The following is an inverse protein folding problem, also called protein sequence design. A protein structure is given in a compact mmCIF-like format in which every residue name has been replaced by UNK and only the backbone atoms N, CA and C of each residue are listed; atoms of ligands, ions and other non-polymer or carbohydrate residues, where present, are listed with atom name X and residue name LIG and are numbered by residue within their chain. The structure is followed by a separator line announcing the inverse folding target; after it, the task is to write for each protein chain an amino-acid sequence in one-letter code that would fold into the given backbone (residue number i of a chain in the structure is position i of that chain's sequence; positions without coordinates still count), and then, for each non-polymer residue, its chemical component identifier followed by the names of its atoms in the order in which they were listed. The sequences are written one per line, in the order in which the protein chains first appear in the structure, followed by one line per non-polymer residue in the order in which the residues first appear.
data_IF_685145973844
#
_entry.id   IF_685145973844
#
_cell.length_a   1.000
_cell.length_b   1.000
_cell.length_c   1.000
_cell.angle_alpha   90.00
_cell.angle_beta   90.00
_cell.angle_gamma   90.00
#
_symmetry.space_group_name_H-M   'P 1'
#
loop_
_entity.id
_entity.type
_entity.pdbx_description
1 polymer ?
#
# COMPACT_ATOMS: atom_id res chain seq x y z
N UNK A 1 -11.93 -0.41 18.18
CA UNK A 1 -11.93 -0.41 16.66
C UNK A 1 -11.84 1.21 16.06
N UNK A 2 -10.47 1.00 15.25
CA UNK A 2 -9.62 2.35 14.33
C UNK A 2 -10.83 2.40 13.29
N UNK A 3 -12.21 3.42 13.26
CA UNK A 3 -12.92 3.66 12.11
C UNK A 3 -12.83 3.69 11.06
N UNK A 4 -11.47 4.04 10.62
CA UNK A 4 -10.83 3.96 9.29
C UNK A 4 -10.48 2.87 8.54
N UNK A 5 -10.92 1.95 8.90
CA UNK A 5 -10.89 0.34 7.83
C UNK A 5 -12.28 -0.34 8.39
N UNK A 6 -12.58 -0.84 7.97
CA UNK A 6 -13.87 -2.53 7.92
C UNK A 6 -12.82 -3.45 7.71
N UNK A 7 -12.35 -3.63 7.17
CA UNK A 7 -11.79 -5.48 6.66
C UNK A 7 -10.28 -5.11 7.06
N UNK A 8 -9.06 -5.59 7.69
CA UNK A 8 -7.88 -5.85 7.52
C UNK A 8 -7.15 -6.52 6.86
N UNK A 9 -6.29 -6.89 6.51
CA UNK A 9 -5.25 -6.99 5.42
C UNK A 9 -4.71 -8.89 5.63
N UNK A 10 -5.47 -9.09 6.72
CA UNK A 10 -5.04 -10.59 7.34
C UNK A 10 -6.90 -11.44 6.62
N UNK A 11 -7.89 -10.09 7.12
CA UNK A 11 -9.22 -10.70 6.94
C UNK A 11 -9.05 -11.07 5.01
N UNK A 12 -8.67 -10.26 4.86
CA UNK A 12 -8.52 -9.93 3.16
C UNK A 12 -7.65 -11.24 2.88
N UNK A 13 -6.75 -11.79 3.03
CA UNK A 13 -6.22 -12.82 2.73
C UNK A 13 -4.61 -12.33 1.73
N UNK A 14 -4.22 -11.17 2.31
CA UNK A 14 -3.26 -10.10 1.48
C UNK A 14 -1.98 -10.48 1.98
N UNK A 15 -1.01 -10.11 1.14
CA UNK A 15 0.28 -10.62 0.93
C UNK A 15 1.22 -9.40 1.88
N UNK A 16 0.21 -7.91 1.59
CA UNK A 16 0.91 -6.87 2.66
C UNK A 16 -0.03 -6.33 3.79
N UNK A 17 0.51 -6.11 4.88
CA UNK A 17 -0.31 -5.70 5.71
C UNK A 17 -0.10 -4.26 5.99
N UNK A 18 -1.54 -3.66 5.38
CA UNK A 18 -2.40 -1.83 5.34
C UNK A 18 -2.56 -1.54 6.51
N UNK A 19 -2.82 -0.37 6.84
CA UNK A 19 -3.62 0.38 7.93
C UNK A 19 -3.90 1.54 7.66
N UNK A 20 -5.12 1.48 7.83
CA UNK A 20 -5.11 3.38 7.41
C UNK A 20 -5.31 3.97 8.55
N UNK A 21 -4.49 4.76 8.50
CA UNK A 21 -3.91 6.35 9.70
C UNK A 21 -4.72 7.27 9.61
N UNK A 22 -5.44 7.65 8.18
CA UNK A 22 -5.93 9.00 8.38
C UNK A 22 -6.45 8.87 6.60
N UNK A 23 -7.85 9.57 6.15
CA UNK A 23 -8.44 9.86 5.46
C UNK A 23 -9.01 11.31 5.13
N UNK A 24 -8.46 11.87 4.72
CA UNK A 24 -8.52 13.57 4.75
C UNK A 24 -8.35 14.27 3.22
N UNK A 25 -9.88 15.01 2.40
CA UNK A 25 -9.72 15.45 1.21
C UNK A 25 -8.90 14.86 0.09
N UNK A 26 -8.89 13.93 -0.37
CA UNK A 26 -8.65 12.86 -1.57
C UNK A 26 -7.31 12.74 -1.08
N UNK A 27 -6.63 12.25 -0.12
CA UNK A 27 -5.20 12.48 0.55
C UNK A 27 -5.69 11.18 1.31
N UNK A 28 -4.92 10.15 1.33
CA UNK A 28 -4.78 8.84 2.01
C UNK A 28 -3.86 7.99 2.96
N UNK A 29 -3.61 8.49 3.92
CA UNK A 29 -2.35 7.99 4.60
C UNK A 29 -2.69 6.11 5.31
N UNK A 30 -1.58 5.16 4.76
CA UNK A 30 -1.42 3.79 4.89
C UNK A 30 -0.12 3.90 5.40
N UNK A 31 -0.22 2.80 6.70
CA UNK A 31 1.40 2.64 7.15
C UNK A 31 1.27 0.91 6.75
N UNK A 32 2.31 0.90 6.21
CA UNK A 32 2.94 -0.77 6.19
C UNK A 32 3.53 -1.30 7.79
N UNK A 33 3.14 -2.63 8.09
CA UNK A 33 3.37 -3.52 9.16
C UNK A 33 4.14 -4.76 8.56
N UNK A 34 4.80 -4.64 7.06
CA UNK A 34 5.17 -5.62 6.79
C UNK A 34 4.47 -6.44 5.32
N UNK A 35 5.13 -7.63 5.29
CA UNK A 35 4.47 -8.71 4.74
C UNK A 35 3.93 -9.92 5.59
N UNK A 36 2.90 -10.08 5.35
CA UNK A 36 2.21 -10.88 6.34
C UNK A 36 2.54 -12.76 4.96
N UNK A 37 3.63 -12.62 4.21
CA UNK A 37 3.84 -13.87 3.89
C UNK A 37 5.27 -13.68 3.51
N UNK A 38 5.85 -14.39 2.71
CA UNK A 38 7.00 -15.05 2.53
C UNK A 38 7.34 -14.80 1.06
N UNK A 39 7.53 -13.15 0.83
CA UNK A 39 7.66 -13.09 -0.49
C UNK A 39 9.10 -12.47 -1.25
N UNK A 40 9.53 -13.40 -1.90
CA UNK A 40 10.89 -12.85 -2.61
C UNK A 40 10.87 -12.02 -3.12
N UNK A 41 11.64 -10.80 -3.49
CA UNK A 41 11.30 -9.81 -3.96
C UNK A 41 11.99 -10.80 -5.25
N UNK A 42 11.07 -9.42 -6.42
CA UNK A 42 11.09 -9.91 -7.65
C UNK A 42 10.32 -8.60 -8.50
N UNK A 43 10.33 -8.70 -9.89
CA UNK A 43 10.30 -7.82 -10.73
C UNK A 43 8.42 -7.64 -10.64
N UNK A 44 7.65 -8.81 -10.28
CA UNK A 44 6.23 -8.57 -9.99
C UNK A 44 6.16 -8.12 -8.52
N UNK A 45 6.90 -8.06 -7.32
CA UNK A 45 6.75 -7.71 -6.21
C UNK A 45 5.78 -6.05 -5.84
N UNK A 46 6.05 -5.23 -6.62
CA UNK A 46 5.77 -4.38 -7.03
C UNK A 46 4.03 -4.49 -7.44
N UNK A 47 4.02 -5.16 -8.63
CA UNK A 47 2.69 -5.70 -8.95
C UNK A 47 1.61 -6.44 -8.01
N UNK A 48 2.21 -6.74 -7.30
CA UNK A 48 1.48 -7.43 -5.90
C UNK A 48 1.05 -6.46 -4.94
N UNK A 49 2.36 -5.64 -5.01
CA UNK A 49 2.14 -4.72 -4.00
C UNK A 49 1.28 -3.72 -4.27
N UNK A 50 0.64 -3.37 -5.34
CA UNK A 50 -0.35 -2.40 -6.17
C UNK A 50 -1.65 -3.17 -6.17
N UNK A 51 -1.61 -4.47 -6.40
CA UNK A 51 -2.84 -5.37 -6.86
C UNK A 51 -3.41 -5.50 -5.33
N UNK A 52 -2.51 -5.94 -4.05
CA UNK A 52 -2.88 -5.74 -2.76
C UNK A 52 -3.67 -4.18 -2.43
N UNK A 53 -3.01 -3.24 -2.69
CA UNK A 53 -3.49 -2.26 -1.83
C UNK A 53 -4.92 -1.58 -2.62
N UNK A 54 -5.12 -2.18 -3.79
CA UNK A 54 -6.37 -1.85 -4.82
C UNK A 54 -7.42 -2.03 -4.28
N UNK A 55 -6.90 -3.57 -4.10
CA UNK A 55 -8.26 -4.78 -3.29
C UNK A 55 -8.60 -4.07 -1.61
N UNK A 56 -7.28 -4.08 -1.37
CA UNK A 56 -7.58 -3.44 0.03
C UNK A 56 -8.51 -2.09 0.43
N UNK A 57 -8.53 -1.53 -0.83
CA UNK A 57 -8.86 0.08 -0.64
C UNK A 57 -10.52 -0.42 -1.03
N UNK A 58 -11.06 -1.44 -2.21
CA UNK A 58 -12.09 -1.28 -2.69
C UNK A 58 -12.79 -2.14 -1.26
N UNK A 59 -12.19 -2.77 -0.53
CA UNK A 59 -12.93 -3.98 0.09
C UNK A 59 -12.73 -3.13 1.58
N UNK A 60 -12.30 -2.09 1.69
CA UNK A 60 -12.72 -1.04 2.16
C UNK A 60 -13.81 -0.14 2.15
N UNK A 61 -14.22 -0.12 0.87
CA UNK A 61 -15.38 0.86 0.70
C UNK A 61 -14.67 2.67 0.49
N UNK A 62 -13.02 2.59 0.04
CA UNK A 62 -12.65 3.52 -0.59
C UNK A 62 -12.90 4.05 -1.66
N UNK A 63 -12.50 5.25 -2.25
CA UNK A 63 -12.65 5.70 -3.17
C UNK A 63 -11.99 4.86 -4.67
N UNK A 64 -12.66 4.57 -5.80
CA UNK A 64 -11.94 3.63 -6.73
C UNK A 64 -10.51 5.22 -7.45
N UNK A 65 -9.86 4.54 -8.32
CA UNK A 65 -8.20 4.92 -8.25
C UNK A 65 -8.10 6.24 -8.89
N UNK A 66 -9.16 6.76 -9.18
CA UNK A 66 -9.50 8.41 -9.73
C UNK A 66 -9.67 9.40 -8.92
N UNK A 67 -9.96 9.26 -7.56
CA UNK A 67 -10.40 10.04 -6.89
C UNK A 67 -9.73 10.60 -5.57
N UNK A 68 -8.68 9.94 -5.88
CA UNK A 68 -7.39 10.11 -4.62
C UNK A 68 -6.32 11.17 -5.75
N UNK A 69 -5.53 11.91 -5.04
CA UNK A 69 -4.69 13.16 -5.39
C UNK A 69 -3.16 12.28 -4.61
N UNK A 70 -3.07 11.91 -3.25
CA UNK A 70 -2.10 11.11 -3.07
C UNK A 70 -2.50 9.70 -1.83
N UNK A 71 -1.47 9.00 -2.19
CA UNK A 71 -1.38 7.86 -1.30
C UNK A 71 -0.79 8.07 -0.78
N UNK A 72 -0.35 8.47 0.93
CA UNK A 72 1.47 8.21 1.60
C UNK A 72 1.44 6.70 1.92
N UNK A 73 2.60 6.17 1.59
CA UNK A 73 2.85 4.78 2.34
C UNK A 73 3.75 5.07 3.23
N UNK A 74 3.79 4.80 4.59
CA UNK A 74 4.43 4.75 5.69
C UNK A 74 4.81 3.94 6.58
N UNK A 75 6.31 3.71 6.59
CA UNK A 75 6.85 2.79 6.99
C UNK A 75 6.90 1.58 6.15
N UNK A 76 7.59 2.10 4.80
CA UNK A 76 7.81 0.74 3.51
C UNK A 76 9.12 0.06 4.25
N UNK A 77 10.00 0.55 4.94
CA UNK A 77 11.13 -0.55 5.66
C UNK A 77 10.52 -1.68 6.49
N UNK A 78 9.54 -1.95 7.08
CA UNK A 78 8.60 -2.56 7.23
C UNK A 78 9.15 -4.43 6.46
N UNK A 79 9.06 -3.86 5.58
CA UNK A 79 9.08 -5.49 4.01
C UNK A 79 10.65 -5.96 4.08
N UNK A 80 11.20 -5.23 4.75
CA UNK A 80 13.00 -6.09 5.11
C UNK A 80 13.54 -6.01 3.87
N UNK A 81 13.29 -5.70 3.00
CA UNK A 81 13.67 -5.22 2.06
C UNK A 81 15.61 -4.65 1.53
N UNK A 82 16.15 -5.57 1.34
CA UNK A 82 18.03 -4.71 1.33
C UNK A 82 17.68 -3.42 0.32
N UNK A 83 18.45 -2.47 0.52
CA UNK A 83 18.67 -1.14 0.56
C UNK A 83 18.79 -1.07 -1.23
N UNK A 84 18.96 -1.77 -2.22
CA UNK A 84 18.95 -1.73 -3.26
C UNK A 84 17.73 -2.24 -3.93
N UNK A 85 16.90 -3.07 -3.19
CA UNK A 85 15.14 -3.88 -3.86
C UNK A 85 14.73 -2.54 -3.02
N UNK A 86 14.83 -1.74 -1.80
CA UNK A 86 13.73 -0.99 -1.42
C UNK A 86 13.74 0.25 -2.59
N UNK A 87 15.00 1.19 -2.88
CA UNK A 87 15.31 1.71 -3.58
C UNK A 87 14.66 1.53 -5.03
N UNK A 88 14.43 0.44 -5.64
CA UNK A 88 13.58 0.06 -6.72
C UNK A 88 12.56 -0.20 -6.56
N UNK A 89 12.07 -0.54 -5.47
CA UNK A 89 10.41 -0.74 -4.91
C UNK A 89 9.97 0.94 -5.32
N UNK A 90 10.82 1.61 -4.39
CA UNK A 90 10.28 3.08 -4.26
C UNK A 90 10.44 4.00 -5.90
N UNK A 91 10.93 3.23 -6.93
CA UNK A 91 11.46 4.07 -8.45
C UNK A 91 9.82 3.91 -8.61
N UNK A 92 9.42 2.30 -8.91
CA UNK A 92 8.40 2.09 -8.98
C UNK A 92 6.89 2.90 -8.47
N UNK A 93 7.02 3.93 -7.42
CA UNK A 93 5.96 4.66 -7.01
C UNK A 93 5.37 6.07 -7.84
N UNK A 94 6.35 6.32 -9.08
CA UNK A 94 5.94 7.15 -10.12
C UNK A 94 5.60 6.93 -11.21
N UNK A 95 5.48 5.09 -11.40
CA UNK A 95 5.19 4.71 -12.18
C UNK A 95 3.51 4.32 -12.57
N UNK A 96 2.70 4.86 -11.16
CA UNK A 96 1.24 5.06 -10.87
C UNK A 96 0.54 6.19 -11.41
N UNK A 97 0.24 6.15 -12.76
CA UNK A 97 -0.43 7.51 -13.10
C UNK A 97 -1.61 8.24 -12.37
N UNK A 98 -2.18 7.53 -11.54
CA UNK A 98 -4.00 7.75 -11.78
C UNK A 98 -4.02 8.84 -10.34
N UNK A 99 -3.12 8.35 -9.06
CA UNK A 99 -2.57 9.34 -8.08
C UNK A 99 -1.35 8.99 -7.86
N UNK A 100 -0.86 9.97 -6.84
CA UNK A 100 0.49 10.02 -6.55
C UNK A 100 0.78 9.14 -5.14
N UNK A 101 1.75 7.82 -5.66
CA UNK A 101 1.83 7.14 -4.51
C UNK A 101 2.96 7.46 -3.57
N UNK A 102 3.42 7.90 -2.33
CA UNK A 102 4.53 8.48 -1.64
C UNK A 102 5.21 8.04 -0.60
N UNK A 103 6.21 7.54 -0.72
CA UNK A 103 6.46 6.87 0.52
C UNK A 103 7.05 8.17 1.26
N UNK A 104 6.41 7.29 2.82
CA UNK A 104 6.60 8.79 4.14
C UNK A 104 7.25 8.49 5.49
#
# INVERSE_FOLDING_TARGET
MNTLQTKNSKELNLSFDFIVKKHEYRILDIELNGALRQLEYSNRYFEWFIEDLLYFLDMNRYQKRWDYEAINIFNVQSLKLNEENLKNFLKYFSSVTNFNLIAK
#
